data_IF_780939831692
#
_entry.id   IF_780939831692
#
_cell.length_a   1.000
_cell.length_b   1.000
_cell.length_c   1.000
_cell.angle_alpha   90.00
_cell.angle_beta   90.00
_cell.angle_gamma   90.00
#
_symmetry.space_group_name_H-M   'P 1'
#
loop_
_entity.id
_entity.type
_entity.pdbx_description
1 polymer ?
#
# COMPACT_ATOMS: atom_id res chain seq x y z
N UNK A 1 2.24 22.82 -10.14
CA UNK A 1 0.96 22.51 -10.46
C UNK A 1 0.87 21.36 -9.52
N UNK A 2 -0.08 21.37 -8.47
CA UNK A 2 -0.65 19.96 -7.78
C UNK A 2 -1.36 18.99 -8.65
N UNK A 3 -0.59 17.75 -8.79
CA UNK A 3 -1.20 16.87 -9.40
C UNK A 3 -2.87 16.44 -9.10
N UNK A 4 -3.87 16.50 -9.18
CA UNK A 4 -4.94 16.46 -9.24
C UNK A 4 -5.20 15.07 -7.99
N UNK A 5 -4.92 15.41 -6.73
CA UNK A 5 -5.42 14.71 -5.48
C UNK A 5 -6.63 14.25 -5.33
N UNK A 6 -7.22 13.04 -5.74
CA UNK A 6 -8.60 12.12 -5.99
C UNK A 6 -7.98 10.58 -5.66
N UNK A 7 -8.72 9.96 -4.81
CA UNK A 7 -8.60 8.98 -4.24
C UNK A 7 -9.45 7.92 -5.28
N UNK A 8 -8.84 6.59 -6.06
CA UNK A 8 -10.06 5.84 -6.69
C UNK A 8 -11.79 5.85 -6.05
N UNK A 9 -12.32 5.75 -7.21
CA UNK A 9 -13.76 5.63 -6.61
C UNK A 9 -14.00 4.44 -6.00
N UNK A 10 -15.13 4.12 -5.23
CA UNK A 10 -15.61 3.04 -4.78
C UNK A 10 -15.82 1.60 -6.06
N UNK A 11 -15.89 1.64 -7.25
CA UNK A 11 -16.27 1.00 -8.37
C UNK A 11 -14.43 0.70 -9.42
N UNK A 12 -13.85 2.06 -9.19
CA UNK A 12 -12.29 1.76 -9.41
C UNK A 12 -11.59 1.00 -8.34
N UNK A 13 -11.46 0.75 -6.64
CA UNK A 13 -11.07 0.63 -5.73
C UNK A 13 -11.26 -1.26 -5.85
N UNK A 14 -12.47 -1.70 -6.06
CA UNK A 14 -12.96 -3.15 -6.28
C UNK A 14 -12.28 -3.71 -7.07
N UNK A 15 -12.22 -3.18 -8.45
CA UNK A 15 -11.68 -3.35 -9.82
C UNK A 15 -10.13 -3.37 -9.87
N UNK A 16 -9.25 -2.59 -9.31
CA UNK A 16 -8.23 -2.30 -8.70
C UNK A 16 -7.82 -3.55 -7.59
N UNK A 17 -8.69 -3.55 -6.40
CA UNK A 17 -8.31 -5.02 -5.71
C UNK A 17 -8.62 -6.30 -6.01
N UNK A 18 -9.74 -6.56 -7.19
CA UNK A 18 -9.28 -7.81 -8.14
C UNK A 18 -8.50 -8.38 -8.99
N UNK A 19 -7.95 -6.85 -9.61
CA UNK A 19 -6.56 -7.23 -10.35
C UNK A 19 -5.82 -6.90 -9.87
N UNK A 20 -5.07 -7.15 -8.86
CA UNK A 20 -4.12 -6.90 -7.64
C UNK A 20 -3.96 -9.26 -7.12
N UNK A 21 -5.59 -9.03 -7.07
CA UNK A 21 -5.43 -10.50 -7.09
C UNK A 21 -5.72 -11.74 -8.47
N UNK A 22 -5.05 -10.92 -9.70
CA UNK A 22 -4.92 -11.63 -10.63
C UNK A 22 -6.38 -12.12 -11.45
N UNK A 23 -7.51 -11.89 -10.90
CA UNK A 23 -8.97 -11.95 -11.13
C UNK A 23 -8.74 -11.49 -12.91
N UNK A 24 -9.21 -12.17 -14.06
CA UNK A 24 -9.42 -11.81 -15.12
C UNK A 24 -10.17 -10.06 -15.64
N UNK A 25 -9.63 -9.31 -16.52
CA UNK A 25 -10.82 -8.45 -16.96
C UNK A 25 -12.25 -9.23 -17.15
N UNK A 26 -12.16 -10.10 -17.99
CA UNK A 26 -13.78 -10.55 -18.04
C UNK A 26 -14.14 -11.31 -17.32
N UNK A 27 -14.04 -11.64 -16.18
CA UNK A 27 -14.55 -11.81 -15.14
C UNK A 27 -15.16 -11.25 -14.05
N UNK A 28 -14.35 -9.39 -14.07
CA UNK A 28 -14.71 -9.04 -13.72
C UNK A 28 -15.76 -8.37 -14.28
N UNK A 29 -15.50 -7.86 -15.26
CA UNK A 29 -16.35 -7.13 -16.26
C UNK A 29 -17.92 -7.82 -16.26
N UNK A 30 -18.03 -9.31 -16.12
CA UNK A 30 -19.39 -10.02 -15.97
C UNK A 30 -19.63 -9.47 -14.91
N UNK A 31 -19.11 -9.78 -13.52
CA UNK A 31 -19.62 -9.81 -12.20
C UNK A 31 -19.91 -8.35 -11.98
N UNK A 32 -19.00 -7.10 -12.52
CA UNK A 32 -20.12 -5.80 -12.07
C UNK A 32 -20.86 -5.39 -13.35
N UNK A 33 -20.97 -5.98 -14.19
CA UNK A 33 -22.35 -5.84 -15.63
C UNK A 33 -21.80 -4.57 -16.02
N UNK A 34 -20.51 -4.34 -16.56
CA UNK A 34 -19.57 -3.54 -17.40
C UNK A 34 -18.70 -4.21 -18.59
N UNK A 35 -18.32 -3.20 -19.53
CA UNK A 35 -17.36 -3.88 -20.52
C UNK A 35 -15.97 -4.36 -20.18
N UNK A 36 -14.98 -4.93 -20.40
CA UNK A 36 -13.76 -5.65 -20.89
C UNK A 36 -13.35 -3.99 -21.05
N UNK A 37 -13.39 -3.53 -22.00
CA UNK A 37 -12.61 -2.21 -21.70
C UNK A 37 -13.13 -1.08 -20.52
N UNK A 38 -13.95 -0.51 -20.44
CA UNK A 38 -14.02 -0.20 -19.03
C UNK A 38 -13.16 -0.91 -17.55
N UNK A 39 -13.29 -1.74 -17.76
CA UNK A 39 -12.11 -2.34 -16.59
C UNK A 39 -11.21 -2.19 -16.92
N UNK A 40 -10.51 -2.24 -18.14
CA UNK A 40 -8.78 -1.74 -17.82
C UNK A 40 -9.01 -0.37 -17.94
N UNK A 41 -9.65 0.55 -18.47
CA UNK A 41 -10.00 1.72 -18.11
C UNK A 41 -9.75 2.44 -16.56
N UNK A 42 -10.67 1.45 -15.65
CA UNK A 42 -10.69 1.83 -14.48
C UNK A 42 -9.79 1.58 -13.53
N UNK A 43 -9.08 0.46 -13.90
CA UNK A 43 -7.77 0.16 -13.33
C UNK A 43 -6.74 1.09 -13.58
N UNK A 44 -6.48 1.75 -14.93
CA UNK A 44 -5.54 1.98 -15.22
C UNK A 44 -5.19 3.83 -14.60
N UNK A 45 -6.66 4.44 -14.58
CA UNK A 45 -7.40 5.78 -13.74
C UNK A 45 -6.91 5.44 -12.06
N UNK A 46 -7.10 4.05 -11.10
CA UNK A 46 -7.02 4.07 -10.53
C UNK A 46 -5.42 3.84 -9.75
N UNK A 47 -4.54 2.97 -10.72
CA UNK A 47 -2.94 3.07 -10.09
C UNK A 47 -2.29 4.71 -10.82
N UNK A 48 -3.45 5.34 -11.67
CA UNK A 48 -2.55 6.28 -11.73
C UNK A 48 -2.82 7.43 -10.52
N UNK A 49 -4.16 7.51 -9.88
CA UNK A 49 -4.46 7.76 -8.84
C UNK A 49 -3.60 7.30 -7.20
N UNK A 50 -3.66 6.64 -7.82
CA UNK A 50 -2.63 5.40 -6.54
C UNK A 50 -1.66 6.34 -6.29
N UNK A 51 -0.94 6.41 -7.74
CA UNK A 51 0.57 6.63 -7.68
C UNK A 51 1.00 7.99 -7.53
N UNK A 52 0.15 9.01 -7.49
CA UNK A 52 -0.34 10.57 -7.28
C UNK A 52 -0.07 10.42 -5.67
N UNK A 53 -0.83 9.31 -5.30
CA UNK A 53 -1.72 9.59 -4.27
C UNK A 53 -0.19 9.18 -2.86
N UNK A 54 0.68 8.12 -3.43
CA UNK A 54 1.92 7.89 -2.72
C UNK A 54 3.13 9.06 -3.21
N UNK A 55 3.12 9.20 -4.06
CA UNK A 55 3.89 10.43 -4.27
C UNK A 55 3.62 11.95 -3.91
N UNK A 56 2.56 11.93 -3.34
CA UNK A 56 2.05 13.02 -3.04
C UNK A 56 2.72 13.02 -1.40
N UNK A 57 2.30 12.22 -0.51
CA UNK A 57 2.78 11.46 0.91
C UNK A 57 4.11 11.64 1.23
N UNK A 58 5.05 11.14 0.32
CA UNK A 58 6.79 11.11 0.04
C UNK A 58 7.11 12.46 0.13
N UNK A 59 6.25 12.88 -1.05
CA UNK A 59 6.93 14.54 -0.87
C UNK A 59 6.46 15.53 0.54
N UNK A 60 5.20 15.45 0.86
CA UNK A 60 4.88 16.02 2.42
C UNK A 60 5.49 15.97 3.04
N UNK A 61 6.19 14.56 3.05
CA UNK A 61 7.39 13.74 3.99
C UNK A 61 8.40 14.13 4.03
N UNK A 62 9.26 15.21 2.93
CA UNK A 62 10.40 14.97 2.51
C UNK A 62 10.99 13.61 2.20
N UNK A 63 10.41 12.60 1.86
CA UNK A 63 10.85 10.95 1.36
C UNK A 63 11.25 11.24 -0.69
N UNK A 64 12.54 10.57 -0.36
CA UNK A 64 12.83 9.76 -1.82
C UNK A 64 12.34 8.66 -1.54
N UNK A 65 11.44 8.45 -2.97
CA UNK A 65 11.26 7.31 -3.61
C UNK A 65 11.92 6.30 -4.15
N UNK A 66 12.42 5.37 -3.58
CA UNK A 66 13.12 4.23 -4.17
C UNK A 66 12.92 3.24 -5.41
N UNK A 67 11.29 3.09 -4.80
CA UNK A 67 10.24 1.80 -5.60
C UNK A 67 9.04 2.15 -5.75
N UNK A 68 8.26 1.78 -6.25
CA UNK A 68 6.49 2.07 -6.48
C UNK A 68 6.13 1.69 -7.54
N UNK A 69 4.88 0.88 -6.70
CA UNK A 69 4.31 -0.10 -7.28
C UNK A 69 2.35 0.28 -7.21
N UNK A 70 2.27 1.37 -8.36
CA UNK A 70 0.55 1.55 -8.05
C UNK A 70 -0.24 0.78 -8.07
N UNK A 71 0.12 -0.78 -8.91
CA UNK A 71 -0.66 -2.50 -8.93
C UNK A 71 -0.77 -2.58 -7.34
N UNK A 72 0.16 -2.35 -6.81
CA UNK A 72 -0.03 -3.02 -5.05
C UNK A 72 -0.61 -2.23 -4.54
N UNK A 73 0.07 -1.11 -4.57
CA UNK A 73 -0.38 0.49 -3.56
C UNK A 73 0.66 0.33 -2.41
N UNK A 74 1.88 0.45 -3.19
CA UNK A 74 2.76 0.15 -2.54
C UNK A 74 4.10 1.07 -2.65
N UNK A 75 4.57 1.66 -1.70
CA UNK A 75 6.33 2.24 -2.02
C UNK A 75 7.46 2.37 -1.02
N UNK A 76 8.38 2.22 -1.31
CA UNK A 76 9.68 2.59 -0.40
C UNK A 76 10.25 3.68 -0.50
N UNK A 77 11.04 4.17 0.15
CA UNK A 77 12.05 5.03 -0.14
C UNK A 77 13.04 5.52 1.38
N UNK A 78 13.69 6.78 0.94
CA UNK A 78 14.42 6.67 2.28
C UNK A 78 13.99 8.25 2.64
N UNK A 79 14.75 8.85 4.26
CA UNK A 79 14.42 10.01 4.77
C UNK A 79 15.97 10.45 5.05
N UNK A 80 16.66 11.56 4.10
CA UNK A 80 17.78 11.67 4.31
C UNK A 80 17.76 12.52 5.64
N UNK A 81 17.17 12.76 6.42
CA UNK A 81 16.78 13.44 7.91
C UNK A 81 17.16 12.58 8.93
N UNK A 82 16.28 11.48 8.75
CA UNK A 82 16.41 10.72 9.80
C UNK A 82 17.53 9.60 9.65
N UNK A 83 17.97 9.33 8.55
CA UNK A 83 18.45 8.24 7.69
C UNK A 83 17.91 6.90 7.94
N UNK A 84 16.59 7.00 8.15
CA UNK A 84 15.79 5.58 8.18
C UNK A 84 14.44 5.64 6.28
N UNK A 85 14.38 4.02 6.28
CA UNK A 85 13.73 3.69 5.50
C UNK A 85 12.07 4.04 6.08
N UNK A 86 11.36 4.55 4.71
CA UNK A 86 9.56 4.84 4.74
C UNK A 86 9.10 3.96 4.15
N UNK A 87 8.07 3.40 4.38
CA UNK A 87 7.52 2.27 3.06
C UNK A 87 5.59 3.08 3.32
N UNK A 88 5.24 3.57 2.29
CA UNK A 88 4.29 3.90 1.81
C UNK A 88 2.80 2.72 1.55
N UNK A 89 1.78 2.71 2.11
CA UNK A 89 0.42 1.68 2.02
C UNK A 89 -0.43 2.52 1.44
N UNK A 90 -1.39 1.94 0.55
CA UNK A 90 -2.52 2.40 0.46
C UNK A 90 -3.32 1.19 0.23
N UNK A 91 -4.73 0.90 0.72
CA UNK A 91 -5.68 0.52 1.35
C UNK A 91 -6.90 1.27 0.50
N UNK A 92 -8.24 0.71 -0.05
CA UNK A 92 -9.47 0.85 0.40
C UNK A 92 -9.83 1.29 1.48
N UNK A 93 -9.51 0.33 2.67
CA UNK A 93 -9.88 0.25 3.68
C UNK A 93 -8.96 1.31 4.50
N UNK A 94 -8.07 1.29 4.47
CA UNK A 94 -7.29 1.96 5.04
C UNK A 94 -6.22 2.87 5.29
N UNK A 95 -6.40 3.92 3.88
CA UNK A 95 -6.25 5.34 2.51
C UNK A 95 -4.78 5.07 2.38
N UNK A 96 -4.13 6.02 2.71
CA UNK A 96 -3.03 6.17 2.32
C UNK A 96 -2.34 6.02 3.85
N UNK A 97 -1.04 5.14 4.50
CA UNK A 97 -0.42 5.09 4.97
C UNK A 97 0.91 5.71 4.82
N UNK A 98 1.68 6.13 6.25
CA UNK A 98 3.40 5.96 5.63
C UNK A 98 3.81 5.21 7.49
N UNK A 99 4.84 4.63 6.79
CA UNK A 99 6.02 4.16 8.28
C UNK A 99 7.05 4.38 8.05
N UNK A 100 7.44 4.68 9.04
CA UNK A 100 8.57 5.11 9.16
C UNK A 100 9.39 3.83 10.07
N UNK A 101 10.85 3.40 9.41
CA UNK A 101 11.87 2.30 9.89
C UNK A 101 12.45 2.47 11.10
N UNK A 102 11.58 2.54 12.47
CA UNK A 102 11.93 2.78 13.46
C UNK A 102 11.69 1.89 14.59
N UNK A 103 12.59 1.55 15.73
CA UNK A 103 12.53 0.96 16.78
C UNK A 103 11.21 1.85 17.97
N UNK A 104 10.35 1.17 17.82
CA UNK A 104 9.17 1.92 19.05
C UNK A 104 9.08 0.79 20.21
N UNK A 105 8.63 1.53 21.65
CA UNK A 105 8.08 0.73 22.54
C UNK A 105 6.74 1.28 22.34
N UNK A 106 5.94 0.37 21.37
CA UNK A 106 4.36 0.00 21.06
C UNK A 106 3.87 -0.62 22.36
N UNK A 107 4.19 -1.01 23.87
CA UNK A 107 4.14 -1.16 25.16
C UNK A 107 2.83 -0.28 25.75
N UNK A 108 3.87 0.88 25.40
CA UNK A 108 2.91 2.13 26.45
C UNK A 108 2.43 3.35 25.41
N UNK A 109 2.37 2.61 23.66
CA UNK A 109 1.69 3.25 22.50
C UNK A 109 0.32 3.08 22.39
N UNK A 110 -0.63 4.71 22.53
CA UNK A 110 -1.88 4.54 22.55
C UNK A 110 -2.67 4.54 21.50
N UNK A 111 -2.00 4.32 20.14
CA UNK A 111 -1.77 4.16 18.96
C UNK A 111 -1.46 2.59 18.47
N UNK A 112 -1.07 2.14 19.56
CA UNK A 112 -0.65 0.38 19.22
C UNK A 112 -1.98 -0.64 18.41
N UNK A 113 -2.52 -0.42 19.30
CA UNK A 113 -3.88 -0.86 18.87
C UNK A 113 -4.47 -0.88 17.32
N UNK A 114 -4.56 0.46 17.27
CA UNK A 114 -4.62 1.17 15.28
C UNK A 114 -3.57 0.78 14.33
N UNK A 115 -2.27 0.85 14.73
CA UNK A 115 -1.47 0.29 14.17
C UNK A 115 -1.42 -1.30 13.54
N UNK A 116 -1.78 -2.04 15.03
CA UNK A 116 -1.85 -3.59 14.97
C UNK A 116 -3.11 -3.54 13.93
N UNK A 117 -3.88 -3.36 14.00
CA UNK A 117 -5.46 -3.53 12.95
C UNK A 117 -4.56 -3.26 11.57
N UNK A 118 -4.39 -1.82 11.73
CA UNK A 118 -4.09 -1.48 10.25
C UNK A 118 -2.70 -2.55 9.35
N UNK A 119 -2.17 -2.92 10.13
CA UNK A 119 -0.95 -3.80 9.65
C UNK A 119 -1.36 -5.22 9.59
N UNK A 120 -1.74 -5.75 10.67
CA UNK A 120 -2.65 -7.16 9.89
C UNK A 120 -3.71 -7.04 9.18
N UNK A 121 -4.61 -6.12 8.54
CA UNK A 121 -5.85 -5.60 7.92
C UNK A 121 -4.77 -5.77 6.30
N UNK A 122 -3.88 -5.33 6.48
CA UNK A 122 -3.06 -4.82 5.14
C UNK A 122 -2.30 -6.49 4.73
N UNK A 123 -1.85 -7.25 5.96
CA UNK A 123 -1.58 -8.95 5.85
C UNK A 123 -2.45 -9.76 5.02
N UNK A 124 -3.66 -9.67 5.24
CA UNK A 124 -4.71 -9.96 4.79
C UNK A 124 -4.84 -9.44 3.56
N UNK A 125 -4.60 -8.20 3.31
CA UNK A 125 -5.34 -8.25 1.40
C UNK A 125 -3.99 -8.56 0.73
N UNK A 126 -2.71 -8.18 1.35
CA UNK A 126 -1.75 -9.08 0.61
C UNK A 126 -1.58 -10.84 1.02
N UNK A 127 -2.69 -11.51 1.18
CA UNK A 127 -2.28 -12.69 1.41
C UNK A 127 -1.39 -13.00 2.36
N UNK A 128 -0.54 -12.49 3.32
CA UNK A 128 0.39 -13.15 4.01
C UNK A 128 -0.07 -13.23 5.49
N UNK A 129 0.06 -14.23 5.77
CA UNK A 129 -0.07 -14.76 7.10
C UNK A 129 1.07 -14.31 8.28
N UNK A 130 0.52 -13.75 9.14
CA UNK A 130 1.32 -13.53 10.50
C UNK A 130 1.16 -13.70 12.11
N UNK A 131 1.59 -14.16 12.57
CA UNK A 131 1.59 -14.83 13.67
C UNK A 131 0.90 -13.74 14.92
N UNK A 132 -0.06 -14.09 15.80
CA UNK A 132 -0.48 -13.21 16.30
C UNK A 132 -0.32 -12.24 17.86
N UNK A 133 1.22 -13.48 18.23
CA UNK A 133 1.57 -12.69 19.46
C UNK A 133 2.81 -11.34 19.16
N UNK A 134 2.95 -11.28 18.66
CA UNK A 134 3.67 -10.10 17.59
C UNK A 134 3.31 -8.58 18.31
N UNK A 135 4.51 -8.00 18.45
CA UNK A 135 4.04 -6.55 18.52
C UNK A 135 3.81 -5.66 17.42
N UNK A 136 3.03 -4.17 17.06
CA UNK A 136 2.59 -3.72 16.07
C UNK A 136 4.26 -3.48 14.93
N UNK A 137 5.60 -2.94 15.96
CA UNK A 137 6.83 -3.22 15.37
C UNK A 137 7.16 -4.12 14.29
N UNK A 138 6.84 -5.13 15.21
CA UNK A 138 7.87 -6.80 14.86
C UNK A 138 6.44 -7.00 13.67
N UNK A 139 5.39 -6.61 14.08
CA UNK A 139 4.79 -6.90 12.82
C UNK A 139 4.85 -6.24 11.33
N UNK A 140 5.14 -4.92 11.73
CA UNK A 140 5.21 -4.00 10.53
C UNK A 140 6.62 -4.85 9.70
N UNK A 141 7.82 -4.91 10.33
CA UNK A 141 8.79 -5.23 9.93
C UNK A 141 8.78 -6.67 8.84
N UNK A 142 8.17 -7.77 9.58
CA UNK A 142 7.96 -8.89 8.92
C UNK A 142 6.98 -8.71 7.71
N UNK A 143 5.71 -7.47 7.82
CA UNK A 143 4.77 -7.35 7.09
C UNK A 143 5.51 -6.82 5.61
N UNK A 144 6.38 -5.86 5.81
CA UNK A 144 7.05 -4.78 4.65
C UNK A 144 8.24 -5.88 4.22
N UNK A 145 9.24 -6.78 4.81
CA UNK A 145 9.98 -7.40 4.41
C UNK A 145 9.63 -8.70 3.27
N UNK A 146 8.67 -9.04 3.80
CA UNK A 146 8.07 -10.06 2.88
C UNK A 146 6.99 -9.24 1.50
N UNK A 147 6.59 -8.05 1.80
CA UNK A 147 5.78 -7.14 0.49
C UNK A 147 7.35 -7.25 -0.28
N UNK A 148 8.61 -6.61 0.27
CA UNK A 148 9.52 -6.02 -0.43
C UNK A 148 10.13 -7.94 -1.12
N UNK A 149 10.06 -8.58 -0.78
CA UNK A 149 10.39 -10.04 -1.49
C UNK A 149 9.50 -10.29 -2.68
N UNK A 150 7.70 -10.53 -2.16
CA UNK A 150 7.26 -10.31 -3.26
C UNK A 150 7.35 -9.55 -4.33
N UNK A 151 7.57 -8.36 -4.07
CA UNK A 151 7.86 -7.30 -5.30
C UNK A 151 9.30 -7.61 -5.93
N UNK A 152 10.59 -8.34 -4.79
CA UNK A 152 11.68 -8.63 -5.70
C UNK A 152 12.76 -7.31 -5.30
N UNK A 153 12.38 -6.72 -4.42
CA UNK A 153 13.08 -5.08 -3.51
C UNK A 153 14.38 -5.00 -2.93
N UNK A 154 14.31 -6.55 -2.36
CA UNK A 154 15.35 -6.63 -1.13
C UNK A 154 16.90 -6.82 -1.81
N UNK A 155 16.93 -6.13 -3.08
CA UNK A 155 18.38 -5.82 -3.61
C UNK A 155 19.21 -4.13 -3.81
N UNK A 156 17.97 -3.47 -3.49
CA UNK A 156 18.59 -2.33 -3.20
C UNK A 156 19.30 -1.95 -2.32
N UNK A 157 20.54 -2.18 -2.33
CA UNK A 157 21.52 -1.73 -1.16
C UNK A 157 22.49 -0.49 -1.77
#
# INVERSE_FOLDING_TARGET
>A
MYPNFRYPTKQQSIIWMKRRQQIPPSIIAEELKVSRPFVSQAQRIAEQRIKNLLLTAAQMNRIQIDNISPKYGFAVGYSPASGSKTYFTYSPEFRVQVWFDHEGDCRKCELASECDKILRGLAVEWGLSLPRDMLPTEVAKTLFDRIMGVLGWDQAK
#
